data_IF_941960904769
#
_entry.id   IF_941960904769
#
_cell.length_a   1.000
_cell.length_b   1.000
_cell.length_c   1.000
_cell.angle_alpha   90.00
_cell.angle_beta   90.00
_cell.angle_gamma   90.00
#
_symmetry.space_group_name_H-M   'P 1'
#
loop_
_entity.id
_entity.type
_entity.pdbx_description
1 polymer ?
#
# COMPACT_ATOMS: atom_id res chain seq x y z
N UNK A 1 1.77 21.28 0.86
CA UNK A 1 2.93 21.17 0.28
C UNK A 1 2.83 19.52 -0.32
N UNK A 2 3.47 19.31 -1.53
CA UNK A 2 3.15 18.06 -2.18
C UNK A 2 3.32 17.06 -1.44
N UNK A 3 2.53 15.71 -1.57
CA UNK A 3 3.02 15.13 -0.59
C UNK A 3 4.55 14.07 -1.79
N UNK A 4 6.09 14.02 -1.21
CA UNK A 4 7.04 13.41 -1.68
C UNK A 4 6.99 11.78 -1.81
N UNK A 5 6.35 11.29 -1.52
CA UNK A 5 6.15 9.49 -1.46
C UNK A 5 5.27 9.81 -2.57
N UNK A 6 4.31 10.27 -2.95
CA UNK A 6 3.56 10.09 -4.31
C UNK A 6 4.10 11.09 -5.05
N UNK A 7 4.81 11.85 -4.98
CA UNK A 7 5.61 12.88 -6.08
C UNK A 7 6.56 11.99 -7.07
N UNK A 8 7.25 11.06 -6.22
CA UNK A 8 8.38 10.12 -6.56
C UNK A 8 7.30 8.99 -7.30
N UNK A 9 6.35 8.47 -6.80
CA UNK A 9 5.34 7.25 -7.67
C UNK A 9 4.90 7.92 -8.46
N UNK A 10 4.40 9.16 -9.17
CA UNK A 10 4.12 9.52 -10.24
C UNK A 10 5.28 9.82 -11.03
N UNK A 11 6.62 10.62 -10.54
CA UNK A 11 7.66 10.93 -12.06
C UNK A 11 7.88 9.35 -12.36
N UNK A 12 7.44 8.10 -12.27
CA UNK A 12 7.51 7.13 -12.98
C UNK A 12 6.42 7.03 -14.37
N UNK A 13 5.55 7.70 -14.22
CA UNK A 13 4.18 7.79 -15.52
C UNK A 13 4.85 8.78 -16.30
N UNK A 14 5.33 9.51 -15.92
CA UNK A 14 6.27 10.60 -16.92
C UNK A 14 7.20 9.56 -17.94
N UNK A 15 7.92 8.59 -17.29
CA UNK A 15 8.54 8.21 -18.16
C UNK A 15 8.19 6.29 -18.56
N UNK A 16 6.89 6.46 -18.65
CA UNK A 16 6.29 5.05 -19.50
C UNK A 16 4.91 5.01 -18.89
N UNK A 17 4.14 4.27 -20.22
CA UNK A 17 3.27 4.23 -19.92
C UNK A 17 3.00 2.88 -19.70
N UNK A 18 3.82 1.93 -19.14
CA UNK A 18 3.41 0.69 -19.11
C UNK A 18 3.06 0.10 -17.71
N UNK A 19 3.00 1.60 -16.91
CA UNK A 19 3.01 1.47 -15.04
C UNK A 19 1.46 2.56 -14.92
N UNK A 20 1.17 2.00 -13.74
CA UNK A 20 0.35 2.72 -12.94
C UNK A 20 0.64 3.22 -11.38
N UNK A 21 0.29 3.82 -10.93
CA UNK A 21 0.67 4.33 -9.47
C UNK A 21 -0.87 3.87 -8.38
N UNK A 22 0.07 2.93 -7.82
CA UNK A 22 -1.43 2.37 -6.41
C UNK A 22 -1.47 2.91 -5.44
N UNK A 23 -2.67 3.13 -4.61
CA UNK A 23 -2.17 3.50 -3.38
C UNK A 23 -2.52 2.27 -2.18
N UNK A 24 -1.47 1.63 -1.72
CA UNK A 24 -2.19 0.72 -0.83
C UNK A 24 -2.57 1.44 0.75
N UNK A 25 -3.69 1.49 1.00
CA UNK A 25 -4.19 2.34 2.09
C UNK A 25 -5.10 0.90 3.44
N UNK A 26 -4.78 1.68 4.82
CA UNK A 26 -5.46 1.19 5.63
C UNK A 26 -6.66 1.85 6.15
N UNK A 27 -7.91 0.78 5.29
CA UNK A 27 -9.30 1.52 5.89
C UNK A 27 -9.81 1.27 7.18
N UNK A 28 -8.64 0.61 8.35
CA UNK A 28 -9.31 1.47 9.43
C UNK A 28 -8.25 2.71 9.95
N UNK A 29 -7.24 3.09 9.49
CA UNK A 29 -7.02 4.76 9.55
C UNK A 29 -7.29 5.61 8.86
N UNK A 30 -8.10 5.14 7.60
CA UNK A 30 -8.53 6.08 6.82
C UNK A 30 -10.22 6.37 7.42
N UNK A 31 -10.94 5.35 7.90
CA UNK A 31 -11.87 5.64 8.72
C UNK A 31 -11.72 6.38 9.80
N UNK A 32 -11.09 5.91 10.93
CA UNK A 32 -10.88 7.03 11.93
C UNK A 32 -10.35 8.45 11.86
N UNK A 33 -10.06 8.89 10.70
CA UNK A 33 -9.40 10.36 10.22
C UNK A 33 -10.20 11.05 9.77
N UNK A 34 -11.32 10.26 8.69
CA UNK A 34 -12.03 11.22 8.07
C UNK A 34 -13.54 10.64 8.48
N UNK A 35 -14.00 9.87 9.29
CA UNK A 35 -15.33 9.22 9.83
C UNK A 35 -16.38 8.73 8.57
N UNK A 36 -15.48 8.42 7.84
CA UNK A 36 -16.32 7.30 6.27
C UNK A 36 -15.37 6.27 5.71
N UNK A 37 -16.01 5.42 5.40
CA UNK A 37 -15.68 4.11 5.44
C UNK A 37 -15.55 4.05 3.78
N UNK A 38 -14.11 3.36 3.44
CA UNK A 38 -13.60 3.15 1.83
C UNK A 38 -14.99 2.35 1.58
N UNK A 39 -15.37 2.24 0.16
CA UNK A 39 -16.25 1.82 -0.76
C UNK A 39 -15.06 1.03 -1.86
N UNK A 40 -16.14 0.40 -2.55
CA UNK A 40 -15.63 -0.12 -3.86
C UNK A 40 -16.71 0.52 -4.97
N UNK A 41 -17.69 1.40 -4.80
CA UNK A 41 -18.81 1.91 -5.04
C UNK A 41 -17.71 3.63 -5.91
N UNK A 42 -17.39 3.79 -4.41
CA UNK A 42 -16.33 5.49 -4.84
C UNK A 42 -15.25 5.84 -5.49
N UNK A 43 -14.76 4.54 -5.84
CA UNK A 43 -12.88 4.55 -6.63
C UNK A 43 -13.18 3.13 -6.93
N UNK A 44 -12.27 3.11 -8.18
CA UNK A 44 -11.00 2.07 -8.65
C UNK A 44 -10.41 1.59 -7.75
N UNK A 45 -10.97 0.92 -6.26
CA UNK A 45 -10.53 0.39 -4.69
C UNK A 45 -10.81 -0.96 -4.90
N UNK A 46 -9.92 -2.00 -4.59
CA UNK A 46 -10.11 -3.49 -4.54
C UNK A 46 -9.36 -3.67 -3.18
N UNK A 47 -10.54 -4.33 -2.02
CA UNK A 47 -10.13 -4.76 -0.61
C UNK A 47 -9.14 -5.75 -0.66
N UNK A 48 -8.20 -6.04 0.04
CA UNK A 48 -7.21 -6.53 -0.14
C UNK A 48 -7.47 -7.84 0.57
N UNK A 49 -8.83 -7.98 1.42
CA UNK A 49 -9.13 -9.07 2.10
C UNK A 49 -11.00 -8.59 2.23
N UNK A 50 -11.35 -9.74 1.21
CA UNK A 50 -12.65 -9.48 0.85
C UNK A 50 -13.69 -11.08 1.12
N UNK A 51 -13.19 -12.10 1.59
CA UNK A 51 -14.04 -13.63 1.82
C UNK A 51 -15.06 -13.38 2.84
N UNK A 52 -16.23 -13.61 2.56
CA UNK A 52 -16.86 -14.69 3.69
C UNK A 52 -16.21 -15.25 4.74
N UNK A 53 -16.34 -15.22 5.88
CA UNK A 53 -17.18 -14.10 6.65
C UNK A 53 -16.91 -12.88 7.06
N UNK A 54 -15.80 -12.32 6.50
CA UNK A 54 -15.23 -11.19 7.04
C UNK A 54 -15.61 -10.32 5.97
N UNK A 55 -16.10 -10.09 5.25
CA UNK A 55 -16.83 -8.81 4.43
C UNK A 55 -17.65 -7.97 5.06
N UNK A 56 -18.04 -8.09 5.90
CA UNK A 56 -18.93 -7.71 7.50
C UNK A 56 -17.92 -6.38 8.06
N UNK A 57 -16.67 -6.23 8.03
CA UNK A 57 -15.42 -5.38 8.12
C UNK A 57 -14.42 -4.57 6.91
N UNK A 58 -14.95 -5.36 5.71
CA UNK A 58 -13.78 -5.16 4.90
C UNK A 58 -13.27 -3.66 4.86
N UNK A 59 -14.33 -3.05 4.57
CA UNK A 59 -13.55 -1.08 5.05
C UNK A 59 -12.98 -1.17 5.50
N UNK A 60 -12.47 -2.16 6.67
CA UNK A 60 -11.54 -1.30 8.17
C UNK A 60 -10.37 -2.09 7.39
N UNK A 61 -9.93 -3.10 6.03
CA UNK A 61 -8.80 -3.68 5.87
C UNK A 61 -8.33 -3.17 4.79
N UNK A 62 -7.11 -3.34 4.61
CA UNK A 62 -6.45 -2.48 3.31
C UNK A 62 -6.95 -2.53 1.82
N UNK A 63 -7.09 -1.64 1.61
CA UNK A 63 -7.39 -0.85 -0.20
C UNK A 63 -6.33 -1.22 -0.37
N UNK A 64 -6.70 -1.31 -2.28
CA UNK A 64 -5.77 -1.21 -3.34
C UNK A 64 -6.36 0.14 -4.14
N UNK A 65 -6.22 1.26 -4.46
CA UNK A 65 -6.42 2.25 -5.00
C UNK A 65 -5.91 2.43 -5.95
N UNK A 66 -6.14 2.15 -7.54
CA UNK A 66 -5.43 2.58 -8.67
C UNK A 66 -5.73 4.16 -8.69
N UNK A 67 -4.23 5.08 -8.50
CA UNK A 67 -4.65 6.15 -9.01
C UNK A 67 -5.02 6.78 -10.00
N UNK A 68 -6.03 7.25 -10.47
CA UNK A 68 -6.23 8.08 -11.90
C UNK A 68 -6.67 9.44 -11.62
N UNK A 69 -7.08 10.37 -12.49
CA UNK A 69 -6.79 11.68 -12.35
C UNK A 69 -8.08 12.51 -11.38
N UNK A 70 -8.76 11.58 -10.28
CA UNK A 70 -8.99 12.47 -9.89
C UNK A 70 -9.02 12.72 -8.45
N UNK A 71 -8.60 13.89 -8.28
CA UNK A 71 -7.93 14.95 -7.64
C UNK A 71 -8.29 14.56 -6.15
N UNK A 72 -9.90 14.45 -5.78
CA UNK A 72 -10.57 14.43 -4.88
C UNK A 72 -9.69 13.55 -3.56
N UNK A 73 -9.94 12.09 -3.95
CA UNK A 73 -9.21 10.98 -3.74
C UNK A 73 -7.71 11.11 -3.20
N UNK A 74 -6.64 11.98 -4.31
CA UNK A 74 -5.81 12.49 -4.04
C UNK A 74 -5.34 12.85 -2.73
N UNK A 75 -6.16 13.99 -2.59
CA UNK A 75 -5.65 14.94 -1.62
C UNK A 75 -6.41 14.13 -0.01
N UNK A 76 -7.30 13.74 0.10
CA UNK A 76 -7.94 12.65 1.04
C UNK A 76 -6.54 12.17 1.47
N UNK A 77 -6.15 10.59 0.47
CA UNK A 77 -4.76 10.21 0.63
C UNK A 77 -3.77 10.83 1.61
N UNK A 78 -2.98 12.11 0.94
CA UNK A 78 -2.02 12.62 0.98
C UNK A 78 -2.26 13.00 2.60
N UNK A 79 -3.61 13.87 2.88
CA UNK A 79 -3.91 14.10 4.38
C UNK A 79 -3.55 13.53 5.37
N UNK A 80 -4.09 11.67 4.51
CA UNK A 80 -4.15 10.38 5.71
C UNK A 80 -2.68 10.25 6.01
N UNK A 81 -2.20 10.28 5.06
CA UNK A 81 -0.39 9.74 5.02
C UNK A 81 0.74 11.15 6.00
N UNK A 82 -0.22 12.48 5.55
CA UNK A 82 0.49 13.16 6.90
C UNK A 82 0.15 12.98 7.99
N UNK A 83 -1.41 12.77 8.55
CA UNK A 83 -1.71 12.46 10.15
C UNK A 83 -1.47 10.98 10.37
N UNK A 84 -1.19 10.32 9.80
CA UNK A 84 -1.34 8.47 9.90
C UNK A 84 -0.31 8.01 9.33
N UNK A 85 0.17 6.58 9.77
CA UNK A 85 0.68 5.77 9.17
C UNK A 85 -0.31 4.72 8.37
N UNK A 86 -0.88 5.07 7.35
CA UNK A 86 -2.55 4.61 6.75
C UNK A 86 -1.99 4.40 5.27
N UNK A 87 -1.12 5.45 4.55
CA UNK A 87 -0.89 5.23 2.91
C UNK A 87 0.68 4.80 3.07
N UNK A 88 0.47 4.29 1.69
CA UNK A 88 2.26 4.00 0.74
C UNK A 88 1.68 3.76 -0.90
N UNK A 89 2.72 3.48 -1.38
CA UNK A 89 2.22 3.93 -3.15
C UNK A 89 3.19 2.97 -3.62
N UNK A 90 2.16 2.55 -4.61
CA UNK A 90 3.57 1.27 -5.55
C UNK A 90 2.80 1.40 -7.05
N UNK A 91 4.12 1.44 -7.96
CA UNK A 91 4.49 1.61 -9.11
C UNK A 91 4.54 0.32 -9.84
N UNK A 92 3.31 -0.17 -10.34
CA UNK A 92 3.57 -1.66 -11.43
C UNK A 92 2.96 -1.58 -12.32
N UNK A 93 3.17 -2.29 -13.31
CA UNK A 93 2.39 -2.88 -14.26
C UNK A 93 1.20 -3.39 -14.39
N UNK A 94 1.37 -4.28 -13.62
CA UNK A 94 0.49 -5.15 -13.24
C UNK A 94 -1.16 -4.78 -13.20
N UNK A 95 -2.07 -5.57 -13.25
CA UNK A 95 -3.30 -5.25 -13.24
C UNK A 95 -3.37 -5.81 -11.77
N UNK A 96 -5.01 -4.57 -11.23
CA UNK A 96 -5.06 -4.53 -10.20
C UNK A 96 -5.10 -5.79 -9.20
N UNK A 97 -6.08 -6.25 -10.37
CA UNK A 97 -6.56 -8.11 -9.56
C UNK A 97 -5.10 -8.75 -8.95
N UNK A 98 -3.94 -8.74 -10.00
CA UNK A 98 -2.69 -9.98 -9.55
C UNK A 98 -2.37 -9.24 -8.86
N UNK A 99 -2.28 -7.63 -8.52
CA UNK A 99 -1.45 -7.06 -7.61
C UNK A 99 -2.03 -7.50 -5.75
N UNK A 100 -3.45 -7.34 -6.24
CA UNK A 100 -4.15 -7.82 -4.51
C UNK A 100 -3.66 -8.83 -4.44
N UNK A 101 -4.19 -10.80 -5.71
CA UNK A 101 -3.75 -11.56 -5.29
C UNK A 101 -2.15 -11.95 -4.80
N UNK A 102 -1.17 -11.24 -5.44
CA UNK A 102 0.16 -11.28 -4.77
C UNK A 102 0.29 -10.41 -3.26
N UNK A 103 -0.23 -9.14 -3.32
CA UNK A 103 0.02 -8.53 -1.62
C UNK A 103 -0.47 -10.24 -1.00
N UNK A 104 -1.70 -10.87 -0.74
CA UNK A 104 -2.35 -11.22 -0.14
C UNK A 104 -1.45 -12.30 0.63
N UNK A 105 -0.55 -13.32 -0.52
CA UNK A 105 0.21 -14.20 -0.16
C UNK A 105 1.32 -13.59 1.17
N UNK A 106 1.39 -12.79 1.13
CA UNK A 106 2.43 -11.89 2.49
C UNK A 106 1.79 -11.57 3.72
N UNK A 107 0.50 -11.70 3.30
CA UNK A 107 -0.47 -10.96 4.82
C UNK A 107 -0.68 -12.17 5.77
N UNK A 108 -0.59 -13.19 5.47
CA UNK A 108 -0.86 -14.36 6.13
C UNK A 108 0.37 -14.68 6.75
N UNK A 109 1.01 -15.24 7.66
CA UNK A 109 2.37 -15.44 8.20
C UNK A 109 2.05 -16.18 9.12
N UNK A 110 2.73 -17.62 9.54
CA UNK A 110 2.81 -18.61 10.38
C UNK A 110 3.93 -18.10 11.76
N UNK A 111 3.75 -18.23 12.96
CA UNK A 111 4.57 -18.20 13.68
C UNK A 111 4.79 -19.65 14.33
N UNK A 112 6.31 -20.03 14.90
CA UNK A 112 6.61 -20.79 15.32
C UNK A 112 5.70 -21.86 16.28
N UNK A 113 5.11 -21.29 16.42
CA UNK A 113 4.03 -22.22 17.62
C UNK A 113 2.89 -22.70 16.71
N UNK A 114 3.07 -22.41 15.47
CA UNK A 114 1.68 -23.08 14.47
C UNK A 114 0.24 -22.03 15.13
N UNK A 115 0.71 -20.71 15.73
CA UNK A 115 -0.43 -19.45 15.18
C UNK A 115 -0.11 -18.57 14.13
N UNK A 116 -1.33 -18.48 13.45
CA UNK A 116 -1.38 -17.42 12.43
C UNK A 116 -1.26 -15.97 12.94
N UNK A 117 -0.56 -15.20 12.17
CA UNK A 117 -0.93 -14.14 12.46
C UNK A 117 -0.93 -12.95 11.08
N UNK A 118 -1.28 -11.88 11.00
CA UNK A 118 -1.48 -11.14 10.00
C UNK A 118 -0.84 -10.25 10.07
N UNK A 119 0.14 -9.93 9.32
CA UNK A 119 1.24 -9.01 8.47
C UNK A 119 0.60 -7.94 8.29
N UNK A 120 0.44 -6.76 8.40
CA UNK A 120 0.13 -5.43 8.32
C UNK A 120 1.12 -4.51 7.09
N UNK A 121 1.08 -5.51 5.99
CA UNK A 121 1.80 -4.56 5.13
C UNK A 121 1.80 -3.40 4.41
N UNK A 122 0.90 -3.09 4.20
CA UNK A 122 -0.33 -1.31 4.41
C UNK A 122 0.62 -0.28 5.62
N UNK A 123 0.84 -0.69 6.41
CA UNK A 123 1.82 0.10 7.25
C UNK A 123 3.20 0.41 7.56
N UNK A 124 3.47 1.70 6.49
CA UNK A 124 4.54 2.38 6.28
C UNK A 124 5.57 1.75 7.45
N UNK A 125 5.49 1.99 8.80
CA UNK A 125 6.21 1.45 9.98
C UNK A 125 7.00 -0.33 9.58
N UNK A 126 6.06 -0.96 9.04
CA UNK A 126 5.83 -2.54 8.79
C UNK A 126 7.23 -2.33 8.06
N UNK A 127 6.71 -1.71 6.85
CA UNK A 127 7.64 -2.13 5.42
C UNK A 127 9.21 -1.93 5.83
N UNK A 128 9.52 -0.76 6.42
CA UNK A 128 10.58 -0.46 7.11
C UNK A 128 11.58 -1.74 7.36
N UNK A 129 10.61 -1.75 8.79
CA UNK A 129 10.85 -3.11 9.70
C UNK A 129 11.49 -4.85 8.58
N UNK A 130 10.56 -4.76 7.92
CA UNK A 130 10.41 -5.86 6.86
C UNK A 130 11.59 -5.37 5.50
N UNK A 131 12.44 -4.66 5.28
CA UNK A 131 13.55 -4.34 4.32
C UNK A 131 14.53 -5.06 4.99
N UNK A 132 14.17 -4.93 6.32
CA UNK A 132 16.23 -5.22 6.72
C UNK A 132 15.93 -6.66 7.58
N UNK A 133 14.75 -7.29 7.89
CA UNK A 133 14.47 -9.02 8.01
C UNK A 133 14.35 -9.94 6.94
N UNK A 134 13.67 -9.27 5.73
CA UNK A 134 13.93 -9.93 4.59
C UNK A 134 15.16 -10.64 4.07
N UNK A 135 15.42 -12.15 3.79
CA UNK A 135 17.02 -12.55 2.69
C UNK A 135 16.01 -11.61 1.57
N UNK A 136 17.04 -11.88 0.80
CA UNK A 136 17.30 -11.03 -0.88
C UNK A 136 16.07 -12.07 -1.73
N UNK A 137 16.22 -13.47 -1.13
CA UNK A 137 15.09 -13.70 -2.20
C UNK A 137 14.03 -13.66 -1.45
N UNK A 138 13.28 -13.20 -0.30
CA UNK A 138 11.80 -13.35 0.16
C UNK A 138 11.76 -12.05 -0.73
N UNK A 139 12.56 -10.97 -0.65
CA UNK A 139 12.19 -9.29 -0.83
C UNK A 139 11.79 -9.53 -2.70
N UNK A 140 12.94 -9.77 -3.30
CA UNK A 140 12.71 -10.03 -4.66
C UNK A 140 11.25 -10.60 -5.02
N UNK A 141 10.93 -11.81 -4.33
CA UNK A 141 9.56 -12.32 -4.76
C UNK A 141 8.91 -11.40 -4.06
N UNK A 142 8.75 -10.67 -2.83
CA UNK A 142 7.58 -9.91 -2.36
C UNK A 142 7.20 -8.36 -3.42
N UNK A 143 8.42 -8.13 -4.31
CA UNK A 143 8.87 -6.74 -4.67
C UNK A 143 8.40 -6.85 -6.09
N UNK A 144 8.02 -8.76 -6.68
CA UNK A 144 8.51 -8.57 -7.98
C UNK A 144 7.39 -8.10 -8.62
N UNK A 145 6.19 -7.71 -8.20
CA UNK A 145 5.13 -7.50 -9.73
C UNK A 145 5.39 -5.29 -9.38
N UNK A 146 5.95 -5.07 -8.36
CA UNK A 146 6.28 -3.63 -8.26
C UNK A 146 7.81 -3.03 -9.18
N UNK A 147 7.23 -2.10 -9.93
CA UNK A 147 8.66 -1.17 -9.98
C UNK A 147 9.54 -0.22 -8.80
N UNK A 148 8.29 0.34 -7.80
CA UNK A 148 8.74 1.12 -6.85
C UNK A 148 7.30 0.66 -5.99
N UNK A 149 8.12 0.92 -4.26
CA UNK A 149 6.77 0.54 -3.07
C UNK A 149 7.23 1.81 -2.22
N UNK A 150 6.70 2.97 -1.77
CA UNK A 150 7.21 4.03 -1.72
C UNK A 150 6.38 4.14 -0.37
N UNK A 151 7.04 4.63 1.02
CA UNK A 151 6.53 5.10 1.85
C UNK A 151 6.67 6.31 2.81
N UNK A 152 6.14 6.94 2.78
CA UNK A 152 6.46 8.14 3.93
C UNK A 152 6.59 7.59 6.14
N UNK A 153 7.63 7.77 6.74
CA UNK A 153 8.56 7.18 8.11
C UNK A 153 9.00 8.48 7.91
N UNK A 154 8.29 8.94 9.41
CA UNK A 154 9.35 10.25 10.27
C UNK A 154 9.70 11.58 9.25
N UNK A 155 8.64 11.42 8.30
CA UNK A 155 9.25 12.92 7.17
C UNK A 155 9.97 12.20 6.10
N UNK A 156 10.41 11.71 6.18
CA UNK A 156 11.18 10.44 4.98
C UNK A 156 10.33 9.62 4.18
N UNK A 157 10.93 9.56 3.17
CA UNK A 157 10.60 8.42 2.24
C UNK A 157 11.73 7.47 1.90
N UNK A 158 10.91 6.21 1.93
CA UNK A 158 11.31 4.82 2.18
C UNK A 158 11.35 4.28 0.90
N UNK A 159 12.30 3.78 -0.06
CA UNK A 159 11.92 2.51 -0.96
C UNK A 159 11.66 1.47 0.01
N UNK A 160 10.89 0.97 -0.09
CA UNK A 160 10.85 -0.57 -0.21
C UNK A 160 11.58 -1.20 -0.86
N UNK A 161 11.09 -1.23 -2.00
CA UNK A 161 12.23 -1.78 -3.76
C UNK A 161 13.68 -1.75 -3.20
N UNK A 162 14.02 -0.77 -3.36
CA UNK A 162 15.41 -0.43 -2.67
C UNK A 162 16.36 -0.91 -1.30
N UNK A 163 15.18 -0.90 -0.36
CA UNK A 163 15.33 -1.10 0.91
C UNK A 163 16.74 0.18 1.27
N UNK A 164 16.02 1.53 1.54
CA UNK A 164 16.92 2.84 1.62
C UNK A 164 15.77 4.26 1.57
N UNK A 165 16.33 4.61 2.67
CA UNK A 165 15.45 6.13 2.79
C UNK A 165 16.08 6.79 1.35
N UNK A 166 15.23 7.34 0.77
CA UNK A 166 15.41 8.62 -0.46
C UNK A 166 14.81 9.95 -0.19
N UNK A 167 15.82 10.79 -0.21
CA UNK A 167 16.19 12.44 -0.18
C UNK A 167 16.44 12.24 1.56
#
# INVERSE_FOLDING_TARGET
MSNLSFSLAAQHLIHSSDVSVFALVDGLQYERYFGEELSAQKSTAIPLLDSWPDSRIAFARPWLIRMNETMEIREQLEALETALPGVSWIVSGSMPEELVTHLQRYMNAELPDGRAALLRVQDPRVQVRLGTMLNCQQHREMTGLMREWLTTVDGKVWSFKQREFIC
#
